data_IF_652731303671
#
_entry.id   IF_652731303671
#
_cell.length_a   1.000
_cell.length_b   1.000
_cell.length_c   1.000
_cell.angle_alpha   90.00
_cell.angle_beta   90.00
_cell.angle_gamma   90.00
#
_symmetry.space_group_name_H-M   'P 1'
#
loop_
_entity.id
_entity.type
_entity.pdbx_description
1 polymer ?
2 water ?
#
# COMPACT_ATOMS: atom_id res chain seq x y z
N UNK A 20 -13.17 -19.52 9.29
CA UNK A 20 -12.21 -19.08 10.30
C UNK A 20 -11.07 -18.18 9.73
N UNK A 21 -9.87 -18.76 9.51
CA UNK A 21 -8.68 -18.05 8.98
C UNK A 21 -8.54 -18.35 7.48
N UNK A 22 -8.47 -17.30 6.61
CA UNK A 22 -8.33 -17.48 5.12
C UNK A 22 -6.97 -18.24 4.83
N UNK A 23 -6.74 -18.90 3.69
CA UNK A 23 -6.42 -18.38 2.33
C UNK A 23 -4.88 -18.43 2.33
N UNK A 24 -4.18 -17.31 2.47
CA UNK A 24 -2.83 -17.11 1.89
C UNK A 24 -3.09 -17.22 0.38
N UNK A 25 -2.96 -16.11 -0.34
CA UNK A 25 -2.79 -16.24 -1.79
C UNK A 25 -1.40 -16.90 -2.04
N UNK A 26 -1.07 -17.36 -3.27
CA UNK A 26 0.34 -17.72 -3.66
C UNK A 26 1.07 -16.53 -3.11
N UNK A 27 2.26 -16.61 -2.51
CA UNK A 27 3.57 -16.53 -3.11
C UNK A 27 3.62 -15.51 -4.23
N UNK A 28 3.18 -15.88 -5.43
CA UNK A 28 3.28 -14.95 -6.55
C UNK A 28 2.41 -13.72 -6.34
N UNK A 29 1.16 -13.93 -5.94
CA UNK A 29 0.22 -12.87 -5.72
C UNK A 29 0.69 -11.91 -4.60
N UNK A 30 1.37 -12.47 -3.59
CA UNK A 30 1.77 -11.71 -2.43
C UNK A 30 2.97 -10.86 -2.76
N UNK A 31 3.88 -11.42 -3.53
CA UNK A 31 5.05 -10.65 -3.96
C UNK A 31 4.67 -9.52 -4.90
N UNK A 32 3.74 -9.76 -5.82
CA UNK A 32 3.26 -8.77 -6.76
C UNK A 32 2.48 -7.65 -6.04
N UNK A 33 1.62 -8.05 -5.11
CA UNK A 33 0.98 -7.08 -4.19
C UNK A 33 2.03 -6.23 -3.45
N UNK A 34 3.08 -6.86 -2.93
CA UNK A 34 4.18 -6.15 -2.30
C UNK A 34 4.85 -5.09 -3.16
N UNK A 35 5.13 -5.46 -4.40
CA UNK A 35 5.77 -4.51 -5.34
C UNK A 35 4.85 -3.35 -5.72
N UNK A 36 3.57 -3.63 -5.89
CA UNK A 36 2.60 -2.61 -6.13
C UNK A 36 2.64 -1.56 -5.00
N UNK A 37 2.65 -2.01 -3.75
CA UNK A 37 2.64 -1.06 -2.59
C UNK A 37 3.92 -0.24 -2.50
N UNK A 38 5.01 -0.87 -2.88
CA UNK A 38 6.29 -0.20 -2.82
C UNK A 38 6.38 0.84 -3.96
N UNK A 39 5.80 0.55 -5.10
CA UNK A 39 5.67 1.54 -6.20
C UNK A 39 4.82 2.76 -5.84
N UNK A 40 3.82 2.59 -4.99
CA UNK A 40 2.97 3.69 -4.56
C UNK A 40 3.52 4.50 -3.37
N UNK A 41 4.60 4.01 -2.74
CA UNK A 41 5.05 4.45 -1.44
C UNK A 41 6.05 5.57 -1.50
N UNK A 42 5.85 6.58 -2.29
CA UNK A 42 6.80 7.71 -2.25
C UNK A 42 5.91 8.92 -2.30
N UNK A 43 6.17 9.95 -1.49
CA UNK A 43 5.35 11.15 -1.48
C UNK A 43 5.01 11.69 -2.88
N UNK A 44 5.97 11.70 -3.80
CA UNK A 44 5.70 12.22 -5.17
C UNK A 44 4.87 11.32 -6.01
N UNK A 45 5.04 10.00 -5.86
CA UNK A 45 4.14 9.07 -6.55
C UNK A 45 2.72 9.11 -6.01
N UNK A 46 2.60 9.30 -4.71
CA UNK A 46 1.29 9.46 -4.13
C UNK A 46 0.66 10.70 -4.76
N UNK A 47 1.41 11.79 -4.81
CA UNK A 47 0.88 13.02 -5.35
C UNK A 47 0.54 12.93 -6.82
N UNK A 48 1.34 12.22 -7.61
CA UNK A 48 0.94 11.99 -9.03
C UNK A 48 -0.34 11.22 -9.21
N UNK A 49 -0.51 10.14 -8.44
CA UNK A 49 -1.72 9.33 -8.47
C UNK A 49 -2.95 10.17 -8.11
N UNK A 50 -2.82 11.06 -7.12
CA UNK A 50 -3.89 12.02 -6.80
C UNK A 50 -4.21 12.96 -7.96
N UNK A 51 -3.18 13.44 -8.67
CA UNK A 51 -3.43 14.28 -9.84
C UNK A 51 -4.20 13.49 -10.91
N UNK A 52 -3.72 12.31 -11.21
CA UNK A 52 -4.27 11.47 -12.28
C UNK A 52 -5.66 10.91 -11.95
N UNK A 53 -6.01 10.81 -10.67
CA UNK A 53 -7.41 10.42 -10.33
C UNK A 53 -8.45 11.46 -10.82
N UNK A 54 -8.06 12.72 -10.89
CA UNK A 54 -8.95 13.80 -11.34
C UNK A 54 -8.96 14.04 -12.86
N UNK A 55 -7.86 13.76 -13.52
CA UNK A 55 -7.70 14.11 -14.93
C UNK A 55 -6.44 13.41 -15.45
N UNK A 56 -6.46 12.94 -16.69
CA UNK A 56 -5.21 12.61 -17.38
C UNK A 56 -4.34 13.86 -17.44
N UNK A 57 -3.02 13.70 -17.47
CA UNK A 57 -2.14 14.85 -17.46
C UNK A 57 -0.94 14.58 -18.32
N UNK A 58 -0.40 15.60 -18.95
CA UNK A 58 0.95 15.53 -19.54
C UNK A 58 1.98 15.91 -18.48
N UNK A 59 3.25 15.66 -18.80
CA UNK A 59 4.36 15.90 -17.90
C UNK A 59 4.43 17.37 -17.51
N UNK A 60 4.23 18.31 -18.42
CA UNK A 60 4.44 19.69 -18.04
C UNK A 60 3.38 20.15 -17.06
N UNK A 61 2.23 19.53 -17.09
CA UNK A 61 1.20 19.90 -16.16
C UNK A 61 1.46 19.37 -14.72
N UNK A 62 2.03 18.17 -14.63
CA UNK A 62 2.46 17.57 -13.36
C UNK A 62 3.59 18.40 -12.79
N UNK A 63 4.50 18.85 -13.66
CA UNK A 63 5.58 19.75 -13.25
C UNK A 63 5.00 21.02 -12.63
N UNK A 64 4.02 21.63 -13.29
CA UNK A 64 3.45 22.89 -12.80
C UNK A 64 2.67 22.68 -11.49
N UNK A 65 1.83 21.68 -11.46
CA UNK A 65 1.01 21.38 -10.28
C UNK A 65 1.81 20.97 -9.04
N UNK A 66 2.85 20.16 -9.22
CA UNK A 66 3.62 19.60 -8.10
C UNK A 66 4.84 20.45 -7.69
N UNK A 67 5.29 21.33 -8.57
CA UNK A 67 6.45 22.20 -8.36
C UNK A 67 7.72 21.40 -8.20
N UNK A 68 7.91 20.46 -9.11
CA UNK A 68 9.12 19.67 -9.14
C UNK A 68 9.57 19.66 -10.57
N UNK A 69 10.89 19.65 -10.78
CA UNK A 69 11.41 19.64 -12.13
C UNK A 69 11.06 18.35 -12.90
N UNK A 70 11.02 18.52 -14.20
CA UNK A 70 10.68 17.47 -15.15
C UNK A 70 11.47 16.21 -15.01
N UNK A 71 12.82 16.28 -14.82
CA UNK A 71 13.54 14.96 -14.83
C UNK A 71 13.09 14.10 -13.63
N UNK A 72 12.73 14.76 -12.53
CA UNK A 72 12.23 14.03 -11.35
C UNK A 72 10.83 13.45 -11.57
N UNK A 73 9.91 14.27 -12.11
CA UNK A 73 8.55 13.79 -12.50
C UNK A 73 8.61 12.59 -13.42
N UNK A 74 9.45 12.69 -14.46
CA UNK A 74 9.60 11.62 -15.43
C UNK A 74 10.12 10.33 -14.81
N UNK A 75 11.07 10.41 -13.91
CA UNK A 75 11.51 9.22 -13.26
C UNK A 75 10.43 8.54 -12.39
N UNK A 76 9.67 9.31 -11.64
CA UNK A 76 8.57 8.70 -10.91
C UNK A 76 7.50 8.13 -11.81
N UNK A 77 7.21 8.78 -12.94
CA UNK A 77 6.27 8.19 -13.91
C UNK A 77 6.80 6.89 -14.48
N UNK A 78 8.11 6.81 -14.70
CA UNK A 78 8.70 5.58 -15.23
C UNK A 78 8.52 4.43 -14.22
N UNK A 79 8.76 4.72 -12.95
CA UNK A 79 8.52 3.81 -11.85
C UNK A 79 7.08 3.40 -11.73
N UNK A 80 6.14 4.34 -11.84
CA UNK A 80 4.73 3.95 -11.86
C UNK A 80 4.31 3.12 -13.07
N UNK A 81 4.85 3.42 -14.23
CA UNK A 81 4.51 2.69 -15.46
C UNK A 81 5.05 1.25 -15.40
N UNK A 82 6.33 1.10 -15.04
CA UNK A 82 6.94 -0.22 -14.84
C UNK A 82 6.11 -1.02 -13.91
N UNK A 83 5.46 -0.39 -12.91
CA UNK A 83 4.66 -1.16 -11.95
C UNK A 83 3.22 -1.43 -12.40
N UNK A 84 2.76 -0.96 -13.56
CA UNK A 84 1.37 -1.19 -13.96
C UNK A 84 0.36 -0.23 -13.37
N UNK A 85 0.84 0.90 -12.83
CA UNK A 85 -0.09 1.86 -12.21
C UNK A 85 -0.59 2.92 -13.19
N UNK A 86 0.28 3.32 -14.09
CA UNK A 86 -0.07 4.30 -15.06
C UNK A 86 0.26 3.82 -16.44
N UNK A 87 -0.44 4.40 -17.42
CA UNK A 87 -0.02 4.31 -18.80
C UNK A 87 -0.06 5.64 -19.45
N UNK A 88 0.56 5.70 -20.61
CA UNK A 88 0.47 6.86 -21.43
C UNK A 88 -0.06 6.56 -22.83
N UNK A 89 -0.56 7.60 -23.49
CA UNK A 89 -1.09 7.51 -24.84
C UNK A 89 -1.09 8.90 -25.48
N UNK A 90 -0.89 8.94 -26.79
CA UNK A 90 -0.98 10.17 -27.61
C UNK A 90 -2.39 10.71 -27.51
N UNK A 91 -2.46 12.01 -27.31
CA UNK A 91 -3.67 12.73 -27.49
C UNK A 91 -3.29 13.99 -28.25
N UNK A 92 -3.53 14.02 -29.57
CA UNK A 92 -3.24 15.22 -30.36
C UNK A 92 -1.75 15.49 -30.42
N UNK A 93 -1.34 16.64 -29.92
CA UNK A 93 0.06 16.96 -29.95
C UNK A 93 0.82 16.61 -28.67
N UNK A 94 0.15 16.13 -27.62
CA UNK A 94 0.79 15.73 -26.34
C UNK A 94 0.68 14.23 -26.03
N UNK A 95 1.51 13.76 -25.09
CA UNK A 95 1.43 12.44 -24.45
C UNK A 95 0.74 12.61 -23.05
N UNK A 96 -0.34 11.89 -22.84
CA UNK A 96 -1.08 11.98 -21.61
C UNK A 96 -0.87 10.71 -20.82
N UNK A 97 -0.69 10.89 -19.53
CA UNK A 97 -0.61 9.80 -18.57
C UNK A 97 -1.94 9.62 -17.91
N UNK A 98 -2.27 8.37 -17.59
CA UNK A 98 -3.50 8.09 -16.89
C UNK A 98 -3.27 6.91 -15.97
N UNK A 99 -4.11 6.83 -14.95
CA UNK A 99 -4.15 5.68 -14.08
C UNK A 99 -4.73 4.49 -14.84
N UNK A 100 -4.07 3.36 -14.76
CA UNK A 100 -4.56 2.14 -15.41
C UNK A 100 -5.93 1.73 -14.79
N UNK A 101 -6.08 1.85 -13.48
CA UNK A 101 -7.31 1.47 -12.81
C UNK A 101 -7.50 2.45 -11.63
N UNK A 102 -8.64 3.15 -11.62
CA UNK A 102 -8.94 4.11 -10.58
C UNK A 102 -9.09 3.57 -9.17
N UNK A 103 -9.29 2.26 -9.01
CA UNK A 103 -9.21 1.65 -7.69
C UNK A 103 -7.84 1.74 -7.01
N UNK A 104 -6.77 1.82 -7.80
CA UNK A 104 -5.44 2.03 -7.24
C UNK A 104 -5.32 3.33 -6.46
N UNK A 105 -6.08 4.35 -6.89
CA UNK A 105 -6.14 5.60 -6.15
C UNK A 105 -6.72 5.38 -4.77
N UNK A 106 -7.58 4.36 -4.58
CA UNK A 106 -8.14 4.12 -3.24
C UNK A 106 -7.10 3.67 -2.27
N UNK A 107 -6.07 2.98 -2.75
CA UNK A 107 -4.92 2.63 -1.90
C UNK A 107 -4.29 3.88 -1.31
N UNK A 108 -4.01 4.89 -2.14
CA UNK A 108 -3.34 6.04 -1.61
C UNK A 108 -4.26 6.90 -0.75
N UNK A 109 -5.50 7.00 -1.16
CA UNK A 109 -6.51 7.69 -0.37
C UNK A 109 -6.68 7.11 1.06
N UNK A 110 -6.77 5.80 1.16
CA UNK A 110 -6.82 5.11 2.47
C UNK A 110 -5.53 5.28 3.28
N UNK A 111 -4.36 5.21 2.62
CA UNK A 111 -3.08 5.47 3.27
C UNK A 111 -3.04 6.87 3.85
N UNK A 112 -3.50 7.84 3.07
CA UNK A 112 -3.62 9.23 3.51
C UNK A 112 -4.60 9.35 4.70
N UNK A 113 -5.77 8.75 4.60
CA UNK A 113 -6.72 8.75 5.72
C UNK A 113 -6.07 8.20 7.00
N UNK A 114 -5.46 7.04 6.94
CA UNK A 114 -4.78 6.53 8.10
C UNK A 114 -3.77 7.47 8.64
N UNK A 115 -2.90 7.99 7.78
CA UNK A 115 -1.80 8.90 8.20
C UNK A 115 -2.37 10.13 8.93
N UNK A 116 -3.44 10.71 8.39
CA UNK A 116 -4.14 11.87 9.01
C UNK A 116 -4.88 11.59 10.33
N UNK A 117 -5.34 10.36 10.55
CA UNK A 117 -6.01 10.02 11.81
C UNK A 117 -4.94 9.60 12.81
N UNK A 118 -3.88 10.39 12.90
CA UNK A 118 -2.67 10.01 13.58
C UNK A 118 -1.68 11.18 13.63
N UNK B 25 -3.28 17.60 0.95
CA UNK B 25 -2.58 16.98 2.10
C UNK B 25 -1.18 17.53 2.28
N UNK B 26 -0.82 17.81 3.52
CA UNK B 26 0.49 18.36 3.84
C UNK B 26 1.61 17.41 3.42
N UNK B 27 2.83 17.96 3.34
CA UNK B 27 4.09 17.22 3.19
C UNK B 27 4.25 16.10 4.20
N UNK B 28 3.92 16.39 5.44
CA UNK B 28 4.08 15.42 6.47
C UNK B 28 3.06 14.27 6.28
N UNK B 29 1.84 14.59 5.83
CA UNK B 29 0.83 13.56 5.67
C UNK B 29 1.24 12.66 4.52
N UNK B 30 1.73 13.24 3.43
CA UNK B 30 2.28 12.45 2.31
C UNK B 30 3.45 11.57 2.68
N UNK B 31 4.39 12.11 3.46
CA UNK B 31 5.50 11.30 3.95
C UNK B 31 5.07 10.16 4.84
N UNK B 32 4.12 10.45 5.71
CA UNK B 32 3.64 9.45 6.66
C UNK B 32 2.90 8.36 5.92
N UNK B 33 2.12 8.75 4.91
CA UNK B 33 1.39 7.78 4.10
C UNK B 33 2.32 6.87 3.33
N UNK B 34 3.36 7.46 2.73
CA UNK B 34 4.42 6.71 2.12
C UNK B 34 5.17 5.74 3.05
N UNK B 35 5.49 6.15 4.26
CA UNK B 35 6.13 5.23 5.22
C UNK B 35 5.21 4.04 5.58
N UNK B 36 3.93 4.31 5.69
CA UNK B 36 2.88 3.24 5.89
C UNK B 36 2.88 2.19 4.81
N UNK B 37 2.77 2.68 3.57
CA UNK B 37 2.84 1.83 2.42
C UNK B 37 4.13 1.01 2.34
N UNK B 38 5.28 1.60 2.68
CA UNK B 38 6.54 0.82 2.70
C UNK B 38 6.52 -0.29 3.77
N UNK B 39 5.95 0.00 4.93
CA UNK B 39 5.85 -0.98 6.01
C UNK B 39 4.92 -2.15 5.66
N UNK B 40 3.94 -1.93 4.82
CA UNK B 40 3.04 -3.00 4.45
C UNK B 40 3.54 -3.84 3.29
N UNK B 41 4.60 -3.41 2.60
CA UNK B 41 4.99 -4.05 1.34
C UNK B 41 5.59 -5.51 1.49
N UNK B 42 6.22 -5.87 2.59
CA UNK B 42 6.66 -7.29 2.73
C UNK B 42 5.50 -8.35 2.56
N UNK B 43 5.77 -9.46 1.84
CA UNK B 43 4.67 -10.43 1.68
C UNK B 43 4.11 -11.10 2.99
N UNK B 44 4.93 -11.32 4.01
CA UNK B 44 4.40 -11.83 5.30
C UNK B 44 3.57 -10.77 5.98
N UNK B 45 3.90 -9.50 5.75
CA UNK B 45 3.09 -8.44 6.35
C UNK B 45 1.71 -8.32 5.78
N UNK B 46 1.63 -8.40 4.47
CA UNK B 46 0.35 -8.50 3.85
C UNK B 46 -0.45 -9.70 4.37
N UNK B 47 0.25 -10.82 4.56
CA UNK B 47 -0.37 -12.06 5.04
C UNK B 47 -0.90 -11.86 6.46
N UNK B 48 -0.15 -11.13 7.27
CA UNK B 48 -0.56 -10.84 8.65
C UNK B 48 -1.81 -9.98 8.67
N UNK B 49 -1.84 -8.96 7.83
CA UNK B 49 -2.97 -8.07 7.76
C UNK B 49 -4.23 -8.77 7.29
N UNK B 50 -4.12 -9.62 6.27
CA UNK B 50 -5.30 -10.37 5.85
C UNK B 50 -5.84 -11.31 6.94
N UNK B 51 -4.97 -11.86 7.75
CA UNK B 51 -5.45 -12.68 8.91
C UNK B 51 -6.20 -11.81 9.97
N UNK B 52 -5.59 -10.69 10.32
CA UNK B 52 -6.16 -9.75 11.28
C UNK B 52 -7.38 -9.06 10.78
N UNK B 53 -7.58 -9.02 9.48
CA UNK B 53 -8.79 -8.41 9.01
C UNK B 53 -10.02 -9.22 9.44
N UNK B 54 -9.88 -10.53 9.54
CA UNK B 54 -11.02 -11.40 9.88
C UNK B 54 -11.29 -11.47 11.40
N UNK B 55 -10.24 -11.36 12.18
CA UNK B 55 -10.34 -11.60 13.59
C UNK B 55 -9.01 -11.20 14.25
N UNK B 56 -9.12 -10.70 15.46
CA UNK B 56 -7.96 -10.61 16.36
C UNK B 56 -7.36 -12.00 16.52
N UNK B 57 -6.03 -12.05 16.73
CA UNK B 57 -5.31 -13.33 16.75
C UNK B 57 -4.17 -13.20 17.68
N UNK B 58 -3.86 -14.29 18.38
CA UNK B 58 -2.64 -14.38 19.15
C UNK B 58 -1.55 -14.87 18.18
N UNK B 59 -0.29 -14.68 18.61
CA UNK B 59 0.90 -15.03 17.82
C UNK B 59 0.84 -16.46 17.32
N UNK B 60 0.41 -17.40 18.18
CA UNK B 60 0.42 -18.79 17.79
C UNK B 60 -0.64 -19.09 16.76
N UNK B 61 -1.78 -18.40 16.77
CA UNK B 61 -2.76 -18.61 15.70
C UNK B 61 -2.20 -18.13 14.35
N UNK B 62 -1.35 -17.09 14.38
CA UNK B 62 -0.78 -16.53 13.13
C UNK B 62 0.32 -17.44 12.61
N UNK B 63 1.15 -17.91 13.53
CA UNK B 63 2.17 -18.92 13.24
C UNK B 63 1.58 -20.11 12.51
N UNK B 64 0.50 -20.69 13.05
CA UNK B 64 -0.24 -21.77 12.34
C UNK B 64 -0.73 -21.39 10.93
N UNK B 65 -1.55 -20.34 10.82
CA UNK B 65 -2.17 -19.92 9.53
C UNK B 65 -1.17 -19.56 8.41
N UNK B 66 -0.01 -19.07 8.82
CA UNK B 66 1.05 -18.60 7.94
C UNK B 66 2.12 -19.65 7.65
N UNK B 67 2.28 -20.61 8.56
CA UNK B 67 3.24 -21.71 8.39
C UNK B 67 4.69 -21.17 8.48
N UNK B 68 5.01 -20.47 9.55
CA UNK B 68 6.28 -19.77 9.61
C UNK B 68 6.84 -19.74 11.05
N UNK B 69 8.15 -19.86 11.21
CA UNK B 69 8.73 -19.76 12.55
C UNK B 69 8.16 -18.65 13.45
N UNK B 70 7.91 -18.99 14.70
CA UNK B 70 7.42 -18.05 15.68
C UNK B 70 8.23 -16.77 15.80
N UNK B 71 9.56 -16.88 15.93
CA UNK B 71 10.30 -15.63 16.15
C UNK B 71 10.27 -14.66 14.95
N UNK B 72 10.11 -15.21 13.75
CA UNK B 72 10.01 -14.40 12.54
C UNK B 72 8.70 -13.58 12.48
N UNK B 73 7.59 -14.29 12.70
CA UNK B 73 6.27 -13.69 12.85
C UNK B 73 6.34 -12.53 13.83
N UNK B 74 6.98 -12.76 14.97
CA UNK B 74 7.08 -11.80 16.06
C UNK B 74 7.88 -10.59 15.67
N UNK B 75 8.82 -10.82 14.77
CA UNK B 75 9.69 -9.79 14.26
C UNK B 75 8.86 -8.86 13.30
N UNK B 76 8.08 -9.46 12.41
CA UNK B 76 7.13 -8.72 11.58
C UNK B 76 6.06 -7.97 12.35
N UNK B 77 5.54 -8.56 13.41
CA UNK B 77 4.59 -7.87 14.29
C UNK B 77 5.15 -6.68 15.05
N UNK B 78 6.33 -6.83 15.65
CA UNK B 78 7.00 -5.68 16.30
C UNK B 78 7.22 -4.52 15.32
N UNK B 79 7.59 -4.85 14.10
CA UNK B 79 7.69 -3.82 13.06
C UNK B 79 6.30 -3.20 12.66
N UNK B 80 5.29 -4.03 12.41
CA UNK B 80 3.94 -3.53 12.17
C UNK B 80 3.37 -2.65 13.29
N UNK B 81 3.75 -2.95 14.52
CA UNK B 81 3.31 -2.19 15.68
C UNK B 81 3.97 -0.81 15.79
N UNK B 82 5.29 -0.79 15.63
CA UNK B 82 6.09 0.46 15.54
C UNK B 82 5.55 1.34 14.40
N UNK B 83 5.20 0.70 13.29
CA UNK B 83 4.59 1.39 12.15
C UNK B 83 3.17 1.85 12.32
N UNK B 84 2.50 1.47 13.41
CA UNK B 84 1.12 1.94 13.65
C UNK B 84 0.09 1.11 12.89
N UNK B 85 0.46 -0.07 12.41
CA UNK B 85 -0.47 -0.88 11.63
C UNK B 85 -1.23 -1.91 12.55
N UNK B 86 -0.54 -2.54 13.50
CA UNK B 86 -1.19 -3.46 14.44
C UNK B 86 -1.06 -2.90 15.87
N UNK B 87 -2.04 -3.24 16.69
CA UNK B 87 -1.85 -3.05 18.11
C UNK B 87 -2.15 -4.36 18.84
N UNK B 88 -1.73 -4.44 20.08
CA UNK B 88 -1.94 -5.70 20.83
C UNK B 88 -2.56 -5.32 22.17
N UNK B 89 -3.33 -6.22 22.74
CA UNK B 89 -4.03 -5.90 23.97
C UNK B 89 -4.42 -7.19 24.64
N UNK B 90 -4.36 -7.19 25.96
CA UNK B 90 -4.77 -8.37 26.73
C UNK B 90 -6.26 -8.71 26.57
N UNK B 91 -6.54 -10.00 26.43
CA UNK B 91 -7.87 -10.57 26.47
C UNK B 91 -7.77 -11.88 27.32
N UNK B 92 -8.02 -11.79 28.63
CA UNK B 92 -7.85 -12.89 29.58
C UNK B 92 -6.41 -13.35 29.61
N UNK B 93 -6.17 -14.63 29.29
CA UNK B 93 -4.81 -15.14 29.33
C UNK B 93 -3.92 -14.77 28.12
N UNK B 94 -4.56 -14.38 27.02
CA UNK B 94 -3.89 -14.10 25.75
C UNK B 94 -3.56 -12.64 25.58
N UNK B 95 -2.58 -12.37 24.75
CA UNK B 95 -2.38 -11.06 24.19
C UNK B 95 -2.77 -11.15 22.71
N UNK B 96 -3.78 -10.37 22.32
CA UNK B 96 -4.27 -10.47 20.98
C UNK B 96 -3.75 -9.29 20.17
N UNK B 97 -3.44 -9.57 18.90
CA UNK B 97 -3.10 -8.52 17.87
C UNK B 97 -4.31 -8.17 17.06
N UNK B 98 -4.48 -6.88 16.76
CA UNK B 98 -5.55 -6.44 15.88
C UNK B 98 -5.06 -5.36 14.93
N UNK B 99 -5.77 -5.13 13.86
CA UNK B 99 -5.47 -3.99 12.98
C UNK B 99 -5.92 -2.74 13.65
N UNK B 100 -5.12 -1.68 13.52
CA UNK B 100 -5.46 -0.40 14.14
C UNK B 100 -6.72 0.21 13.55
N UNK B 101 -6.98 0.00 12.26
CA UNK B 101 -8.25 0.47 11.63
C UNK B 101 -8.55 -0.33 10.36
N UNK B 102 -9.71 -0.10 9.76
CA UNK B 102 -10.13 -0.74 8.48
C UNK B 102 -9.45 -0.21 7.21
N UNK B 103 -8.97 1.04 7.23
CA UNK B 103 -8.21 1.61 6.08
C UNK B 103 -7.09 0.65 5.67
N UNK B 104 -6.45 0.05 6.65
CA UNK B 104 -5.34 -0.87 6.42
C UNK B 104 -5.72 -2.18 5.68
N UNK B 105 -6.87 -2.75 6.01
CA UNK B 105 -7.28 -3.93 5.35
C UNK B 105 -7.67 -3.62 3.92
N UNK B 106 -8.37 -2.50 3.70
CA UNK B 106 -8.74 -2.09 2.34
C UNK B 106 -7.51 -1.91 1.45
N UNK B 107 -6.43 -1.37 2.00
CA UNK B 107 -5.21 -1.16 1.23
C UNK B 107 -4.70 -2.50 0.72
N UNK B 108 -4.62 -3.47 1.62
CA UNK B 108 -4.02 -4.78 1.33
C UNK B 108 -4.93 -5.57 0.42
N UNK B 109 -6.22 -5.51 0.69
CA UNK B 109 -7.21 -6.22 -0.12
C UNK B 109 -7.26 -5.67 -1.58
N UNK B 110 -7.14 -4.35 -1.77
CA UNK B 110 -7.11 -3.78 -3.14
C UNK B 110 -5.81 -4.08 -3.86
N UNK B 111 -4.71 -4.08 -3.12
CA UNK B 111 -3.44 -4.51 -3.72
C UNK B 111 -3.50 -5.98 -4.20
N UNK B 112 -4.01 -6.90 -3.36
CA UNK B 112 -4.21 -8.31 -3.72
C UNK B 112 -5.09 -8.43 -4.98
N UNK B 113 -6.21 -7.72 -4.99
CA UNK B 113 -7.11 -7.67 -6.15
C UNK B 113 -6.38 -7.28 -7.39
N UNK B 114 -5.67 -6.15 -7.34
CA UNK B 114 -4.85 -5.74 -8.50
C UNK B 114 -3.77 -6.81 -8.89
N UNK B 115 -3.07 -7.37 -7.91
CA UNK B 115 -1.97 -8.31 -8.19
C UNK B 115 -2.50 -9.67 -8.71
N UNK B 116 -3.77 -9.95 -8.44
CA UNK B 116 -4.44 -11.12 -9.00
C UNK B 116 -4.75 -11.06 -10.51
N UNK B 117 -4.56 -9.91 -11.19
CA UNK B 117 -4.56 -9.83 -12.69
C UNK B 117 -3.21 -10.19 -13.34
N UNK B 118 -3.20 -11.33 -14.05
CA UNK B 118 -2.05 -11.85 -14.85
C UNK B 118 -2.07 -13.40 -14.99
#
# INVERSE_FOLDING_TARGET
MKTISNLTEHGEAHDHAGTPAPALPSRDVLETAGELLRALAAPLRIAIVLQLKQSQRCVHELVDALDVPQPLVSQHLRILKQAGVVSSERAGREVLYRLVDHHLAHIVVDAIAHASEDRR
MKTISNLTEHGEAHDHAGTPAPALPSRDVLETAGELLRALAAPLRIAIVLQLKQSQRCVHELVDALDVPQPLVSQHLRILKQAGVVSSERAGREVLYRLVDHHLAHIVVDAIAHASEDRR
#
